data_IF_934395246158
#
_entry.id   IF_934395246158
#
_cell.length_a   1.000
_cell.length_b   1.000
_cell.length_c   1.000
_cell.angle_alpha   90.00
_cell.angle_beta   90.00
_cell.angle_gamma   90.00
#
_symmetry.space_group_name_H-M   'P 1'
#
loop_
_entity.id
_entity.type
_entity.pdbx_description
1 polymer ?
#
# COMPACT_ATOMS: atom_id res chain seq x y z
N UNK A 1 -4.27 -10.89 0.37
CA UNK A 1 -3.97 -10.69 1.78
C UNK A 1 -4.15 -11.47 2.53
N UNK A 2 -3.95 -12.94 3.13
CA UNK A 2 -4.44 -13.23 4.04
C UNK A 2 -4.69 -13.03 5.33
N UNK A 3 -5.54 -13.50 6.12
CA UNK A 3 -6.14 -13.45 7.75
C UNK A 3 -4.95 -13.33 8.17
N UNK A 4 -4.28 -14.19 7.98
CA UNK A 4 -3.01 -14.51 9.11
C UNK A 4 -1.60 -13.29 9.30
N UNK A 5 -1.49 -12.79 8.47
CA UNK A 5 -0.37 -12.08 8.90
C UNK A 5 -0.94 -10.46 9.68
N UNK A 6 -2.25 -10.16 10.39
CA UNK A 6 -2.33 -9.02 10.63
C UNK A 6 -2.09 -9.97 12.48
N UNK A 7 -2.59 -11.16 12.47
CA UNK A 7 -2.77 -11.88 13.90
C UNK A 7 -1.25 -11.65 15.34
N UNK A 8 -0.15 -11.23 14.73
CA UNK A 8 1.31 -10.59 14.97
C UNK A 8 1.07 -8.84 15.37
N UNK A 9 0.23 -8.45 14.93
CA UNK A 9 0.70 -6.70 15.13
C UNK A 9 -0.70 -6.34 16.11
N UNK A 10 -1.49 -7.23 16.81
CA UNK A 10 -2.00 -6.51 17.85
C UNK A 10 -1.32 -5.88 19.27
N UNK A 11 -0.44 -5.53 19.00
CA UNK A 11 0.12 -4.44 20.18
C UNK A 11 1.18 -3.70 19.48
N UNK A 12 1.36 -3.55 17.67
CA UNK A 12 2.09 -2.21 17.30
C UNK A 12 1.44 -1.27 16.98
N UNK A 13 1.94 -0.22 17.24
CA UNK A 13 1.12 1.08 16.36
C UNK A 13 1.83 0.97 15.19
N UNK A 14 0.89 0.13 14.01
CA UNK A 14 0.97 -0.49 12.83
C UNK A 14 0.07 0.13 11.97
N UNK A 15 0.38 1.10 10.92
CA UNK A 15 -0.69 1.18 9.58
C UNK A 15 0.04 1.11 8.21
N UNK A 16 -1.24 0.13 7.86
CA UNK A 16 -0.99 0.24 6.14
C UNK A 16 -1.56 1.38 5.10
N UNK A 17 -0.85 1.86 4.50
CA UNK A 17 -0.86 3.30 3.31
C UNK A 17 -0.27 3.05 1.69
N UNK A 18 -1.11 3.58 0.90
CA UNK A 18 -2.03 4.28 1.19
C UNK A 18 -3.31 3.23 -0.05
N UNK A 19 -4.58 2.66 0.39
CA UNK A 19 -4.82 2.26 0.20
C UNK A 19 -5.98 2.53 -1.02
N UNK A 20 -5.79 2.28 -2.43
CA UNK A 20 -7.51 2.18 -2.85
C UNK A 20 -8.23 1.72 -2.90
N UNK A 21 -9.77 2.24 -2.09
CA UNK A 21 -10.82 1.78 -2.36
C UNK A 21 -11.83 2.69 -1.85
N UNK A 22 -12.36 3.54 -3.03
CA UNK A 22 -13.54 4.61 -2.92
C UNK A 22 -14.82 3.88 -2.07
N UNK A 23 -15.03 2.80 -2.79
CA UNK A 23 -16.49 2.36 -2.03
C UNK A 23 -15.94 2.10 -0.27
N UNK A 24 -15.08 1.76 0.04
CA UNK A 24 -14.93 1.68 1.65
C UNK A 24 -14.63 3.65 2.17
N UNK A 25 -14.10 4.01 1.35
CA UNK A 25 -13.70 5.71 1.94
C UNK A 25 -15.95 6.19 1.57
N UNK A 26 -16.39 5.90 0.94
CA UNK A 26 -17.57 6.05 0.96
C UNK A 26 -18.79 5.80 2.15
N UNK A 27 -18.23 4.53 2.44
CA UNK A 27 -19.07 3.56 3.58
C UNK A 27 -18.52 4.59 5.27
N UNK A 28 -17.12 5.13 4.92
CA UNK A 28 -16.34 5.46 5.79
C UNK A 28 -17.08 6.45 6.58
N UNK A 29 -17.13 7.79 5.39
CA UNK A 29 -17.83 8.69 5.33
C UNK A 29 -19.55 9.06 6.11
N UNK A 30 -20.15 8.05 5.44
CA UNK A 30 -21.70 7.65 5.83
C UNK A 30 -22.04 7.29 7.06
N UNK A 31 -21.11 6.48 7.41
CA UNK A 31 -20.75 6.00 9.17
C UNK A 31 -20.59 7.38 10.04
N UNK A 32 -19.49 8.06 9.41
CA UNK A 32 -18.94 9.25 10.15
C UNK A 32 -17.71 8.92 11.34
N UNK A 33 -16.59 9.74 12.04
CA UNK A 33 -16.04 9.63 12.94
C UNK A 33 -16.29 8.97 13.83
N UNK A 34 -15.53 8.11 14.66
CA UNK A 34 -16.11 7.02 15.37
C UNK A 34 -17.40 6.17 15.43
N UNK A 35 -17.85 6.06 14.01
CA UNK A 35 -18.85 5.06 13.71
C UNK A 35 -18.04 3.86 12.99
N UNK A 36 -18.86 2.71 13.02
CA UNK A 36 -18.44 1.45 12.50
C UNK A 36 -18.86 1.07 11.34
N UNK A 37 -18.46 0.52 10.23
CA UNK A 37 -18.45 -0.28 8.86
C UNK A 37 -18.27 -1.78 8.98
N UNK A 38 -19.30 -2.68 8.51
CA UNK A 38 -18.50 -3.75 8.01
C UNK A 38 -18.69 -4.02 6.39
N UNK A 39 -17.20 -4.44 6.26
CA UNK A 39 -16.95 -4.14 4.70
C UNK A 39 -15.65 -4.97 4.19
N UNK A 40 -15.68 -5.56 2.84
CA UNK A 40 -14.89 -6.27 2.05
C UNK A 40 -13.39 -4.85 1.88
N UNK A 41 -12.15 -4.79 2.39
CA UNK A 41 -11.42 -3.82 2.11
C UNK A 41 -10.79 -4.38 1.14
N UNK A 42 -10.44 -3.68 0.25
CA UNK A 42 -8.81 -4.06 -0.94
C UNK A 42 -9.54 -5.13 -1.91
N UNK A 43 -8.16 -5.71 -2.20
CA UNK A 43 -8.07 -7.32 -2.68
C UNK A 43 -8.92 -7.17 -4.44
N UNK A 44 -9.50 -6.28 -4.58
CA UNK A 44 -10.34 -6.14 -5.89
C UNK A 44 -9.29 -5.74 -7.69
N UNK A 45 -7.83 -6.20 -7.28
CA UNK A 45 -7.30 -6.39 -8.34
C UNK A 45 -7.53 -8.01 -9.07
N UNK A 46 -8.32 -9.27 -9.16
CA UNK A 46 -8.59 -10.22 -9.44
C UNK A 46 -7.20 -10.80 -9.38
N UNK A 47 -6.19 -11.06 -9.12
CA UNK A 47 -5.07 -11.44 -9.38
C UNK A 47 -5.51 -12.52 -8.07
N UNK A 48 -4.84 -13.87 -8.19
CA UNK A 48 -4.71 -14.99 -7.92
C UNK A 48 -4.05 -14.61 -6.28
N UNK A 49 -4.59 -15.04 -5.20
CA UNK A 49 -4.16 -14.56 -3.50
C UNK A 49 -4.11 -13.76 -3.43
N UNK A 50 -4.91 -12.48 -4.38
CA UNK A 50 -5.02 -11.68 -3.92
C UNK A 50 -7.23 -11.38 -3.22
N UNK A 51 -7.45 -11.15 -1.90
CA UNK A 51 -8.69 -11.52 -1.81
C UNK A 51 -8.48 -10.29 -0.50
N UNK A 52 -9.81 -9.83 -0.61
CA UNK A 52 -10.57 -8.34 0.06
C UNK A 52 -10.31 -9.14 1.33
N UNK A 53 -9.89 -8.11 2.81
CA UNK A 53 -9.90 -8.44 4.04
C UNK A 53 -11.92 -8.36 4.62
N UNK A 54 -12.44 -8.81 4.50
CA UNK A 54 -13.79 -9.11 5.50
C UNK A 54 -13.52 -8.63 7.00
N UNK A 55 -14.00 -7.62 7.08
CA UNK A 55 -14.12 -7.18 8.67
C UNK A 55 -15.35 -5.99 9.38
N UNK A 56 -14.94 -5.32 10.47
CA UNK A 56 -15.53 -4.76 11.02
C UNK A 56 -14.71 -3.67 11.22
N UNK A 57 -14.81 -2.26 10.89
CA UNK A 57 -13.33 -1.26 11.19
C UNK A 57 -14.26 -0.36 11.63
N UNK A 58 -13.58 0.51 12.22
CA UNK A 58 -13.56 1.93 13.51
C UNK A 58 -13.11 2.65 12.24
N UNK A 59 -14.29 4.04 12.22
CA UNK A 59 -14.31 5.04 11.32
C UNK A 59 -13.17 5.87 12.33
N UNK A 60 -11.91 5.92 11.96
CA UNK A 60 -10.77 6.82 12.92
C UNK A 60 -10.37 8.52 12.69
N UNK A 61 -10.89 8.68 11.20
CA UNK A 61 -10.35 10.07 10.65
C UNK A 61 -10.64 10.05 9.59
N UNK A 62 -11.43 10.92 9.06
CA UNK A 62 -12.06 11.67 7.53
C UNK A 62 -11.04 12.96 6.75
N UNK A 63 -10.67 13.05 6.01
CA UNK A 63 -10.39 14.35 5.33
C UNK A 63 -10.73 14.37 4.04
N UNK A 64 -10.29 15.03 3.43
CA UNK A 64 -10.37 16.11 1.37
C UNK A 64 -9.48 15.15 0.49
N UNK A 65 -8.36 14.79 1.46
CA UNK A 65 -7.31 13.99 0.89
C UNK A 65 -5.85 15.05 0.37
N UNK A 66 -6.06 16.05 0.56
CA UNK A 66 -5.16 17.31 0.10
C UNK A 66 -4.50 17.24 0.87
N UNK A 67 -2.87 17.43 0.41
CA UNK A 67 -1.78 18.31 1.17
C UNK A 67 -0.83 18.73 0.09
N UNK A 68 0.24 19.16 0.67
CA UNK A 68 1.60 19.75 0.11
C UNK A 68 2.54 18.23 0.31
N UNK A 69 3.27 18.12 -0.17
CA UNK A 69 4.63 17.02 -0.31
C UNK A 69 5.64 17.40 0.64
N UNK A 70 6.34 17.03 1.43
CA UNK A 70 7.46 17.76 2.36
C UNK A 70 8.36 16.66 1.90
N UNK A 71 8.82 15.39 1.78
CA UNK A 71 9.28 14.99 1.01
C UNK A 71 10.66 15.17 -0.13
N UNK A 72 11.28 14.37 -0.08
CA UNK A 72 12.50 14.68 -1.23
C UNK A 72 11.91 15.20 -2.88
N UNK A 73 10.91 13.65 -3.03
CA UNK A 73 10.70 13.64 -4.25
C UNK A 73 9.36 14.28 -4.49
N UNK A 74 9.11 14.93 -5.78
CA UNK A 74 8.07 16.06 -5.80
C UNK A 74 7.98 17.36 -4.60
N UNK A 75 8.95 17.41 -4.16
CA UNK A 75 9.10 18.82 -3.05
C UNK A 75 7.98 19.28 -3.33
N UNK A 76 7.20 19.89 -2.50
CA UNK A 76 6.29 21.32 -2.95
C UNK A 76 4.84 20.96 -3.53
N UNK A 77 4.90 19.82 -4.40
CA UNK A 77 4.08 19.27 -5.57
C UNK A 77 2.63 19.64 -4.15
N UNK A 78 1.70 20.51 -4.69
CA UNK A 78 0.11 19.90 -4.42
C UNK A 78 -0.30 18.63 -4.53
N UNK A 79 -1.05 17.81 -3.78
CA UNK A 79 -1.55 16.34 -4.26
C UNK A 79 -3.15 16.33 -3.91
N UNK A 80 -3.94 15.99 -4.62
CA UNK A 80 -5.39 15.77 -4.18
C UNK A 80 -5.51 14.20 -4.50
N UNK A 81 -5.66 13.16 -3.33
CA UNK A 81 -6.11 11.74 -3.59
C UNK A 81 -7.21 11.39 -3.37
N UNK A 82 -8.35 12.74 -3.53
CA UNK A 82 -9.98 12.91 -3.07
C UNK A 82 -10.08 12.20 -0.96
N UNK A 83 -11.28 12.05 -1.06
CA UNK A 83 -11.37 11.44 0.40
C UNK A 83 -10.82 10.85 0.64
N UNK A 84 -10.21 10.71 2.00
CA UNK A 84 -9.60 9.76 2.48
C UNK A 84 -10.25 9.40 4.09
N UNK A 85 -9.97 7.91 4.48
CA UNK A 85 -10.37 7.46 5.90
C UNK A 85 -9.53 6.83 6.06
N UNK A 86 -9.09 6.71 7.46
CA UNK A 86 -8.64 6.12 8.57
C UNK A 86 -9.41 4.99 9.31
N UNK A 87 -9.08 3.97 8.52
CA UNK A 87 -9.50 2.70 9.41
C UNK A 87 -9.47 2.00 9.85
N UNK A 88 -9.66 1.50 11.37
CA UNK A 88 -9.26 0.63 12.20
C UNK A 88 -9.54 -0.56 12.27
N UNK A 89 -8.60 -1.94 12.72
CA UNK A 89 -9.42 -3.50 13.06
C UNK A 89 -8.04 -3.74 13.82
N UNK A 90 -8.57 -4.78 14.76
CA UNK A 90 -7.79 -5.21 15.73
C UNK A 90 -6.66 -4.72 16.22
N UNK A 91 -6.38 -3.68 16.22
CA UNK A 91 -5.76 -2.39 17.13
C UNK A 91 -4.32 -1.88 15.47
N UNK A 92 -4.96 -2.99 14.26
CA UNK A 92 -3.92 -1.74 12.91
C UNK A 92 -4.98 -0.65 12.41
N UNK A 93 -4.18 -0.12 11.78
CA UNK A 93 -5.03 1.28 11.51
C UNK A 93 -4.68 1.30 9.85
N UNK A 94 -5.67 1.34 8.66
CA UNK A 94 -5.13 1.43 7.09
C UNK A 94 -5.83 2.80 6.88
N UNK A 95 -5.06 3.31 6.35
CA UNK A 95 -5.49 4.75 5.25
C UNK A 95 -5.80 4.12 4.10
N UNK A 96 -7.10 4.75 3.70
CA UNK A 96 -7.61 4.13 2.67
C UNK A 96 -7.92 5.96 1.60
N UNK A 97 -8.12 5.87 0.64
CA UNK A 97 -8.18 7.29 -0.39
C UNK A 97 -9.14 6.59 -1.66
N UNK A 98 -9.33 7.55 -1.95
CA UNK A 98 -10.91 7.45 -3.30
C UNK A 98 -9.78 7.84 -3.84
N UNK A 99 -8.87 8.00 -4.46
CA UNK A 99 -7.74 8.49 -5.57
C UNK A 99 -7.01 7.75 -5.49
N UNK A 100 -6.28 6.94 -6.49
CA UNK A 100 -4.99 6.38 -6.75
C UNK A 100 -4.02 7.41 -6.68
N UNK A 101 -2.98 6.83 -5.27
CA UNK A 101 -1.45 7.39 -5.05
C UNK A 101 -0.40 6.56 -4.72
N UNK A 102 0.67 6.71 -5.08
CA UNK A 102 1.70 6.05 -4.19
C UNK A 102 2.30 6.60 -2.96
N UNK A 103 3.02 6.07 -1.94
CA UNK A 103 3.11 6.42 -1.00
C UNK A 103 5.08 6.95 -1.36
N UNK A 104 4.84 7.94 -1.09
CA UNK A 104 6.33 8.53 -1.62
C UNK A 104 6.47 9.61 -0.50
N UNK A 105 5.62 10.04 -0.32
CA UNK A 105 5.61 10.85 0.95
C UNK A 105 4.77 10.73 2.49
N UNK A 106 5.04 10.89 3.66
CA UNK A 106 4.78 10.79 4.89
C UNK A 106 3.61 11.48 5.21
N UNK A 107 3.55 12.89 4.47
CA UNK A 107 1.67 13.68 4.49
C UNK A 107 1.04 12.66 3.87
N UNK A 108 0.64 11.95 3.39
CA UNK A 108 0.03 11.03 2.78
C UNK A 108 -0.50 10.51 3.52
N UNK A 109 0.33 9.77 4.92
CA UNK A 109 -0.34 9.27 6.47
C UNK A 109 -1.24 10.37 7.23
N UNK A 110 -0.03 11.27 7.27
CA UNK A 110 -1.03 12.96 7.88
C UNK A 110 -2.65 13.02 7.34
N UNK A 111 -2.69 13.12 6.13
CA UNK A 111 -3.99 13.24 5.53
C UNK A 111 -5.18 12.43 6.54
N UNK A 112 -4.57 11.27 6.51
CA UNK A 112 -5.38 10.16 7.43
C UNK A 112 -5.36 10.48 8.83
N UNK A 113 -4.72 11.40 9.11
CA UNK A 113 -4.62 11.47 11.14
C UNK A 113 -3.64 10.76 11.79
N UNK A 114 -2.82 10.48 10.86
CA UNK A 114 -2.27 9.51 11.41
C UNK A 114 -0.29 10.25 11.17
N UNK A 115 0.30 10.12 12.57
CA UNK A 115 1.59 10.32 12.30
C UNK A 115 2.61 9.52 12.43
N UNK A 116 3.13 9.62 10.84
CA UNK A 116 4.27 8.15 10.92
C UNK A 116 5.59 7.99 11.82
N UNK A 117 6.22 8.94 12.33
CA UNK A 117 7.12 9.17 13.41
C UNK A 117 6.53 8.46 14.45
N UNK A 118 5.20 8.38 14.71
CA UNK A 118 4.54 7.84 16.14
C UNK A 118 4.29 6.65 15.99
N UNK A 119 4.41 6.09 15.10
CA UNK A 119 4.31 4.19 14.08
C UNK A 119 5.42 3.62 14.53
N UNK A 120 5.58 2.33 15.36
CA UNK A 120 6.19 0.97 15.34
C UNK A 120 6.57 0.56 14.04
N UNK A 121 5.80 0.36 13.13
CA UNK A 121 5.79 -0.26 11.35
C UNK A 121 4.73 0.46 10.76
N UNK A 122 5.42 1.07 9.79
CA UNK A 122 4.72 1.77 8.44
C UNK A 122 5.04 0.65 7.38
N UNK A 123 3.72 0.13 7.03
CA UNK A 123 3.50 -0.39 5.38
C UNK A 123 3.07 0.35 4.48
N UNK A 124 4.02 0.69 3.57
CA UNK A 124 3.99 1.45 2.51
C UNK A 124 3.92 0.59 1.57
N UNK A 125 3.10 0.43 0.77
CA UNK A 125 2.34 0.13 -0.85
C UNK A 125 2.93 0.81 -1.98
N UNK A 126 4.59 0.40 -2.07
CA UNK A 126 5.13 1.31 -2.66
C UNK A 126 6.39 0.09 -3.09
N UNK A 127 6.85 0.18 -4.02
CA UNK A 127 8.14 -0.20 -4.97
C UNK A 127 9.21 0.19 -4.36
N UNK A 128 9.52 1.82 -4.35
CA UNK A 128 10.99 2.25 -4.17
C UNK A 128 10.81 3.36 -3.98
N UNK A 129 9.59 4.24 -4.42
CA UNK A 129 9.54 6.09 -4.09
C UNK A 129 9.51 6.36 -2.65
N UNK A 130 8.89 5.24 -1.96
CA UNK A 130 9.23 5.84 -0.50
C UNK A 130 10.27 5.53 0.50
N UNK A 131 11.17 5.23 -0.64
CA UNK A 131 12.79 5.29 0.48
C UNK A 131 13.03 6.44 0.47
N UNK A 132 13.04 7.35 -0.01
CA UNK A 132 13.16 8.77 -0.22
C UNK A 132 12.96 9.29 1.07
N UNK A 133 11.63 9.61 1.72
CA UNK A 133 11.08 10.08 2.95
C UNK A 133 10.83 9.42 3.96
N UNK A 134 10.97 8.40 3.50
CA UNK A 134 10.69 7.16 4.76
C UNK A 134 12.10 6.28 5.52
N UNK A 135 12.65 6.29 5.04
CA UNK A 135 14.08 5.93 5.30
C UNK A 135 14.93 6.37 6.56
N UNK A 136 14.67 7.60 6.73
CA UNK A 136 15.55 8.79 7.58
C UNK A 136 14.91 8.24 8.82
N UNK A 137 13.40 8.04 9.06
CA UNK A 137 12.71 7.80 10.20
C UNK A 137 12.59 5.72 10.34
N UNK A 138 13.18 5.41 9.67
CA UNK A 138 13.58 3.93 9.85
C UNK A 138 14.48 3.40 9.89
N UNK A 139 14.34 2.50 11.45
CA UNK A 139 15.93 1.74 11.43
C UNK A 139 15.71 0.53 10.22
N UNK A 140 14.68 0.00 10.09
CA UNK A 140 14.42 -1.43 9.07
C UNK A 140 14.03 -1.11 7.87
N UNK A 141 14.18 -1.02 6.49
CA UNK A 141 13.32 -1.87 5.39
C UNK A 141 13.48 -2.91 5.20
N UNK A 142 12.07 -3.29 5.67
CA UNK A 142 11.70 -5.02 5.09
C UNK A 142 10.86 -4.57 3.62
N UNK A 143 11.85 -5.85 2.78
CA UNK A 143 10.64 -5.98 1.56
C UNK A 143 9.96 -6.82 1.49
N UNK A 144 8.69 -6.99 1.49
CA UNK A 144 7.81 -7.61 1.24
C UNK A 144 6.69 -8.39 -0.20
N UNK A 145 7.16 -9.55 -0.82
CA UNK A 145 6.12 -10.15 -1.60
C UNK A 145 5.02 -10.03 -1.18
N UNK A 146 4.20 -9.35 -1.96
CA UNK A 146 2.85 -9.69 -2.00
C UNK A 146 1.87 -9.86 -3.29
N UNK A 147 1.39 -10.89 -3.27
CA UNK A 147 0.36 -11.14 -4.81
C UNK A 147 -0.76 -9.66 -5.05
N UNK A 148 -0.34 -9.64 -6.50
CA UNK A 148 -0.99 -8.62 -6.62
C UNK A 148 -0.56 -8.25 -8.84
N UNK A 149 -1.26 -7.44 -9.01
CA UNK A 149 -1.07 -7.22 -10.70
C UNK A 149 0.41 -6.61 -11.07
N UNK A 150 1.06 -6.39 -10.22
CA UNK A 150 2.69 -5.83 -10.05
C UNK A 150 3.41 -6.21 -9.57
N UNK A 151 4.02 -7.50 -10.52
CA UNK A 151 4.94 -8.56 -9.94
C UNK A 151 6.50 -7.65 -9.37
N UNK A 152 6.54 -7.89 -8.51
CA UNK A 152 7.79 -7.47 -7.37
C UNK A 152 8.96 -7.48 -7.65
N UNK A 153 9.34 -9.37 -8.02
CA UNK A 153 10.18 -9.49 -8.49
C UNK A 153 10.57 -9.85 -10.16
N UNK A 154 10.96 -9.00 -11.06
CA UNK A 154 10.73 -9.09 -13.09
C UNK A 154 11.18 -10.44 -13.33
N UNK A 155 11.98 -11.44 -12.30
CA UNK A 155 12.51 -12.17 -12.63
C UNK A 155 11.13 -13.75 -12.51
N UNK A 156 9.70 -13.63 -12.12
CA UNK A 156 8.51 -14.20 -11.91
C UNK A 156 7.81 -14.03 -12.69
N UNK A 157 7.96 -12.66 -13.69
CA UNK A 157 7.07 -12.71 -14.95
C UNK A 157 7.83 -13.39 -15.92
N UNK A 158 6.47 -14.04 -16.76
CA UNK A 158 6.69 -14.99 -17.56
C UNK A 158 6.99 -14.12 -19.06
N UNK A 159 8.34 -13.82 -19.28
CA UNK A 159 8.58 -13.29 -20.03
C UNK A 159 8.65 -13.75 -21.95
N UNK A 160 8.32 -13.40 -22.82
CA UNK A 160 8.16 -14.23 -24.05
C UNK A 160 8.75 -13.56 -25.34
N UNK A 161 9.73 -12.31 -24.77
CA UNK A 161 10.23 -11.36 -25.76
C UNK A 161 11.52 -10.86 -25.25
N UNK A 162 11.62 -11.31 -24.55
CA UNK A 162 13.19 -10.38 -24.48
C UNK A 162 14.27 -10.40 -25.10
N UNK A 163 15.01 -9.92 -25.51
CA UNK A 163 16.75 -10.20 -25.91
C UNK A 163 17.06 -11.80 -25.15
N UNK A 164 17.86 -12.42 -26.19
CA UNK A 164 18.68 -13.48 -25.78
C UNK A 164 19.65 -12.97 -24.89
N UNK A 165 20.58 -13.35 -23.32
CA UNK A 165 20.99 -12.99 -22.69
C UNK A 165 20.54 -11.49 -21.40
N UNK A 166 19.43 -10.66 -21.63
CA UNK A 166 19.41 -10.17 -20.88
C UNK A 166 18.68 -10.66 -19.50
N UNK A 167 19.63 -10.19 -18.54
CA UNK A 167 19.38 -10.43 -17.29
C UNK A 167 17.99 -10.27 -16.76
N UNK A 168 17.05 -11.10 -15.95
CA UNK A 168 15.41 -10.88 -15.55
C UNK A 168 15.70 -9.81 -14.42
N UNK A 169 16.87 -9.76 -13.76
CA UNK A 169 16.92 -8.96 -12.35
C UNK A 169 17.99 -8.59 -11.91
N UNK A 170 18.62 -7.57 -11.06
CA UNK A 170 19.91 -6.72 -11.01
C UNK A 170 20.69 -8.22 -10.30
N UNK A 171 21.85 -8.41 -10.96
CA UNK A 171 22.85 -10.00 -10.83
C UNK A 171 22.03 -11.11 -10.63
N UNK A 172 20.53 -10.98 -11.32
CA UNK A 172 19.98 -12.43 -11.45
C UNK A 172 20.79 -13.13 -13.18
N UNK A 173 19.04 -14.18 -13.16
CA UNK A 173 19.66 -15.28 -14.49
C UNK A 173 19.23 -14.46 -15.60
N UNK A 174 19.70 -14.76 -16.99
CA UNK A 174 19.58 -14.28 -18.09
C UNK A 174 18.38 -15.08 -18.67
N UNK A 175 18.02 -14.55 -19.87
CA UNK A 175 16.72 -14.52 -20.60
C UNK A 175 17.61 -15.45 -21.29
N UNK A 176 16.82 -16.95 -21.52
CA UNK A 176 17.05 -17.99 -22.96
C UNK A 176 15.21 -18.17 -23.06
N UNK A 177 15.27 -17.51 -24.55
CA UNK A 177 14.20 -18.07 -25.34
C UNK A 177 13.26 -19.55 -25.10
N UNK A 178 12.40 -19.83 -24.54
CA UNK A 178 12.09 -21.06 -24.67
C UNK A 178 12.41 -21.43 -26.45
N UNK A 179 13.01 -22.77 -26.59
CA UNK A 179 13.63 -22.97 -27.97
C UNK A 179 11.96 -22.95 -28.39
N UNK A 180 12.18 -22.86 -29.99
CA UNK A 180 10.65 -23.11 -30.55
C UNK A 180 10.38 -24.67 -30.63
N UNK A 181 9.27 -25.04 -29.66
CA UNK A 181 8.69 -26.34 -30.20
C UNK A 181 8.03 -26.27 -31.36
N UNK A 182 8.28 -26.99 -32.40
CA UNK A 182 7.63 -27.27 -33.96
C UNK A 182 6.71 -27.92 -33.22
#
# INVERSE_FOLDING_TARGET
MRSSSLRHLRSSRSVVGLLYDPAAVQSAIAAGVGGFIEIALGGQSGVPGDSPLQGRFEVMHLSDGRCRFAGPMMNGMEVDVGPVACLKIEGVRVAVSSGKCQMLDRNLYRIAGIEPEQMSVLINKSSVHFRADFAPIADHVLVAKAPGPMTADPADIPWKRLREGIRLKPNGPSFHSPAYRD
#
